data_IF_606409977549
#
_entry.id   IF_606409977549
#
_cell.length_a   1.000
_cell.length_b   1.000
_cell.length_c   1.000
_cell.angle_alpha   90.00
_cell.angle_beta   90.00
_cell.angle_gamma   90.00
#
_symmetry.space_group_name_H-M   'P 1'
#
loop_
_entity.id
_entity.type
_entity.pdbx_description
1 polymer ?
#
# COMPACT_ATOMS: atom_id res chain seq x y z
N UNK A 1 31.14 -7.40 2.39
CA UNK A 1 29.37 -6.34 2.24
C UNK A 1 28.78 -6.94 1.64
N UNK A 2 28.80 -7.64 1.05
CA UNK A 2 28.32 -8.16 -0.47
C UNK A 2 26.69 -9.47 -0.52
N UNK A 3 27.13 -9.74 1.25
CA UNK A 3 26.09 -10.87 1.45
C UNK A 3 24.33 -10.44 2.03
N UNK A 4 24.79 -8.86 2.47
CA UNK A 4 23.68 -8.76 3.14
C UNK A 4 22.29 -8.22 2.06
N UNK A 5 22.83 -7.88 0.80
CA UNK A 5 21.92 -7.02 -0.37
C UNK A 5 20.94 -8.13 -1.47
N UNK A 6 21.33 -9.29 -1.27
CA UNK A 6 20.91 -10.49 -2.07
C UNK A 6 20.05 -11.03 -1.23
N UNK A 7 20.22 -11.21 0.19
CA UNK A 7 19.09 -11.76 1.24
C UNK A 7 17.98 -10.47 1.40
N UNK A 8 18.40 -9.16 1.64
CA UNK A 8 17.21 -8.18 1.32
C UNK A 8 16.16 -8.65 0.40
N UNK A 9 17.10 -8.56 -1.39
CA UNK A 9 15.87 -8.91 -2.24
C UNK A 9 15.36 -9.90 -2.26
N UNK A 10 15.70 -11.20 -1.99
CA UNK A 10 14.86 -12.67 -1.86
C UNK A 10 13.76 -12.27 -1.11
N UNK A 11 13.79 -11.87 0.54
CA UNK A 11 12.70 -11.72 1.26
C UNK A 11 11.93 -10.60 0.98
N UNK A 12 11.86 -9.55 -0.31
CA UNK A 12 10.80 -8.58 -0.53
C UNK A 12 10.30 -9.45 -1.46
N UNK A 13 10.62 -10.40 -2.84
CA UNK A 13 10.08 -11.12 -3.59
C UNK A 13 9.47 -12.56 -2.57
N UNK A 14 9.46 -12.69 -1.88
CA UNK A 14 9.17 -13.65 -1.13
C UNK A 14 7.88 -13.27 -0.32
N UNK A 15 8.03 -12.11 0.12
CA UNK A 15 6.42 -11.54 0.78
C UNK A 15 5.60 -11.04 -0.57
N UNK A 16 6.14 -10.60 -1.40
CA UNK A 16 4.86 -9.98 -2.71
C UNK A 16 4.65 -11.41 -2.97
N UNK A 17 5.39 -12.54 -3.18
CA UNK A 17 4.60 -13.96 -4.00
C UNK A 17 3.90 -14.33 -3.23
N UNK A 18 3.86 -14.54 -1.52
CA UNK A 18 2.69 -15.04 -0.53
C UNK A 18 1.78 -14.24 -0.81
N UNK A 19 1.62 -12.59 -0.60
CA UNK A 19 0.16 -12.21 -0.71
C UNK A 19 0.01 -12.16 -1.97
N UNK A 20 0.38 -12.41 -3.36
CA UNK A 20 -0.40 -12.47 -4.23
C UNK A 20 -1.04 -14.27 -4.09
N UNK A 21 -0.66 -15.18 -3.50
CA UNK A 21 -1.13 -16.54 -3.22
C UNK A 21 -2.17 -16.39 -2.23
N UNK A 22 -1.78 -15.49 -1.24
CA UNK A 22 -2.71 -15.29 -0.45
C UNK A 22 -4.03 -14.39 -0.92
N UNK A 23 -4.20 -13.42 -1.98
CA UNK A 23 -4.84 -12.68 -2.76
C UNK A 23 -5.82 -13.75 -3.27
N UNK A 24 -5.32 -14.92 -4.16
CA UNK A 24 -5.67 -15.59 -4.84
C UNK A 24 -6.16 -16.91 -3.91
N UNK A 25 -5.97 -16.94 -2.51
CA UNK A 25 -6.59 -18.04 -1.56
C UNK A 25 -8.06 -17.45 -1.30
N UNK A 26 -7.66 -16.16 -1.47
CA UNK A 26 -9.14 -15.77 -0.67
C UNK A 26 -10.17 -15.86 -1.91
N UNK A 27 -9.49 -15.22 -3.01
CA UNK A 27 -10.81 -14.84 -4.21
C UNK A 27 -11.11 -16.73 -4.00
N UNK A 28 -10.22 -17.33 -4.58
CA UNK A 28 -11.27 -19.05 -4.16
C UNK A 28 -11.93 -19.28 -2.78
N UNK A 29 -11.63 -19.15 -2.02
CA UNK A 29 -12.64 -19.38 -0.95
C UNK A 29 -14.08 -18.35 -0.96
N UNK A 30 -13.99 -17.54 -1.44
CA UNK A 30 -15.01 -16.28 -2.05
C UNK A 30 -16.10 -17.11 -3.31
N UNK A 31 -15.05 -17.74 -4.32
CA UNK A 31 -16.03 -18.62 -5.21
C UNK A 31 -16.36 -20.01 -4.64
N UNK A 32 -15.98 -20.78 -3.58
CA UNK A 32 -16.29 -21.72 -3.21
C UNK A 32 -17.16 -21.84 -2.17
N UNK A 33 -17.25 -20.60 -1.13
CA UNK A 33 -18.29 -20.25 -0.45
C UNK A 33 -19.14 -19.72 -2.02
N UNK A 34 -19.68 -18.95 -2.86
CA UNK A 34 -20.47 -19.06 -4.20
C UNK A 34 -21.28 -19.74 -4.52
N UNK A 35 -20.39 -21.44 -4.91
CA UNK A 35 -20.74 -21.87 -5.74
C UNK A 35 -21.32 -23.18 -4.12
N UNK A 36 -21.43 -22.90 -3.14
CA UNK A 36 -21.58 -24.55 -2.25
C UNK A 36 -22.83 -23.54 -1.49
N UNK A 37 -23.64 -22.12 -1.62
CA UNK A 37 -24.38 -21.42 -1.04
C UNK A 37 -25.97 -21.58 -1.41
N UNK A 38 -26.92 -22.19 -0.85
CA UNK A 38 -28.21 -21.94 -0.98
C UNK A 38 -28.20 -20.45 -0.10
N UNK A 39 -28.99 -19.22 -1.52
CA UNK A 39 -28.92 -18.00 -1.16
C UNK A 39 -30.10 -17.56 0.43
N UNK A 40 -30.26 -18.96 1.37
CA UNK A 40 -31.30 -18.03 2.72
C UNK A 40 -30.56 -17.38 3.35
N UNK A 41 -28.82 -17.33 4.06
CA UNK A 41 -28.85 -16.13 4.52
C UNK A 41 -27.92 -14.69 4.00
N UNK A 42 -28.46 -13.38 4.48
CA UNK A 42 -27.83 -12.53 4.03
C UNK A 42 -26.51 -12.06 4.15
N UNK A 43 -26.23 -12.80 5.78
CA UNK A 43 -24.72 -12.75 6.04
C UNK A 43 -24.05 -13.00 5.52
N UNK A 44 -24.22 -14.40 4.98
CA UNK A 44 -23.07 -15.07 4.04
C UNK A 44 -22.83 -14.35 2.90
N UNK A 45 -23.37 -13.92 2.31
CA UNK A 45 -23.36 -13.01 1.13
C UNK A 45 -22.58 -12.00 1.48
N UNK A 46 -22.88 -11.11 2.32
CA UNK A 46 -21.97 -9.74 2.79
C UNK A 46 -20.89 -10.19 2.96
N UNK A 47 -20.11 -11.58 3.82
CA UNK A 47 -19.25 -11.87 3.90
C UNK A 47 -18.37 -12.34 2.67
N UNK A 48 -19.14 -12.92 1.93
CA UNK A 48 -18.23 -13.57 0.65
C UNK A 48 -18.13 -12.29 -0.68
N UNK A 49 -18.54 -10.99 -0.25
CA UNK A 49 -18.73 -10.10 -1.22
C UNK A 49 -17.54 -9.25 -0.60
N UNK A 50 -17.05 -9.17 0.62
CA UNK A 50 -16.31 -8.83 1.72
C UNK A 50 -14.80 -9.75 0.80
N UNK A 51 -15.22 -11.12 0.95
CA UNK A 51 -13.87 -12.08 0.89
C UNK A 51 -13.49 -11.61 -0.72
N UNK A 52 -14.00 -11.36 -1.85
CA UNK A 52 -13.90 -11.24 -3.38
C UNK A 52 -13.52 -9.48 -3.09
N UNK A 53 -13.61 -8.24 -2.67
CA UNK A 53 -13.33 -7.39 -2.07
C UNK A 53 -12.18 -6.96 -1.96
N UNK A 54 -12.00 -7.83 -0.78
CA UNK A 54 -10.26 -7.67 0.09
C UNK A 54 -9.35 -8.48 -0.71
N UNK A 55 -9.80 -10.14 -1.65
CA UNK A 55 -9.06 -10.51 -1.99
C UNK A 55 -8.60 -9.93 -3.71
N UNK A 56 -9.35 -8.76 -3.95
CA UNK A 56 -8.87 -7.40 -5.19
C UNK A 56 -7.89 -6.90 -4.22
N UNK A 57 -8.16 -6.60 -3.54
CA UNK A 57 -7.48 -5.32 -2.85
C UNK A 57 -6.13 -5.83 -2.81
N UNK A 58 -6.17 -7.24 -1.87
CA UNK A 58 -4.75 -7.84 -1.76
C UNK A 58 -3.83 -7.49 -2.94
N UNK A 59 -4.71 -8.11 -4.20
CA UNK A 59 -3.69 -8.60 -5.40
C UNK A 59 -3.44 -7.40 -6.09
N UNK A 60 -3.92 -5.66 -5.77
CA UNK A 60 -3.72 -4.55 -6.40
C UNK A 60 -3.16 -4.12 -5.57
N UNK A 61 -3.10 -4.09 -4.09
CA UNK A 61 -1.58 -3.98 -3.47
C UNK A 61 -0.42 -4.27 -3.86
N UNK A 62 -0.18 -5.02 -5.06
CA UNK A 62 1.16 -5.33 -5.63
C UNK A 62 1.42 -5.25 -6.80
N UNK A 63 -0.27 -5.37 -7.31
CA UNK A 63 0.48 -4.54 -8.80
C UNK A 63 0.06 -2.96 -9.07
N UNK A 64 1.00 -2.33 -8.50
CA UNK A 64 1.33 -0.80 -8.01
C UNK A 64 0.74 0.47 -9.49
N UNK A 65 -0.54 0.11 -9.49
CA UNK A 65 -1.86 0.84 -10.27
C UNK A 65 -2.16 2.03 -9.13
N UNK A 66 -1.21 3.04 -9.74
CA UNK A 66 -1.31 4.22 -9.46
C UNK A 66 -2.78 4.94 -9.07
N UNK A 67 -3.41 4.48 -10.48
CA UNK A 67 -5.02 5.11 -10.34
C UNK A 67 -5.87 4.36 -9.81
N UNK A 68 -5.70 3.03 -9.25
CA UNK A 68 -6.75 2.03 -8.07
C UNK A 68 -6.35 2.50 -6.61
N UNK A 69 -5.07 2.51 -6.79
CA UNK A 69 -5.38 3.26 -4.64
C UNK A 69 -4.96 4.27 -4.92
N UNK A 70 -5.66 5.23 -5.28
CA UNK A 70 -5.92 6.52 -4.50
C UNK A 70 -6.44 6.53 -3.23
N UNK A 71 -7.56 6.24 -2.86
CA UNK A 71 -8.14 6.04 -1.79
C UNK A 71 -7.65 5.39 -0.93
N UNK A 72 -6.78 4.41 -1.14
CA UNK A 72 -6.31 3.51 -0.06
C UNK A 72 -4.71 3.96 -0.49
N UNK A 73 -4.79 5.15 0.58
CA UNK A 73 -2.65 5.48 0.36
C UNK A 73 -2.30 4.32 1.66
N UNK A 74 -3.38 4.10 2.24
CA UNK A 74 -2.36 3.25 3.81
C UNK A 74 -1.50 2.65 3.40
N UNK A 75 -2.72 1.48 2.11
CA UNK A 75 -1.80 0.20 1.56
C UNK A 75 -0.47 0.32 0.55
N UNK A 76 -0.18 1.24 0.41
CA UNK A 76 1.24 1.94 -0.07
C UNK A 76 2.00 1.78 0.89
N UNK A 77 1.91 1.83 2.17
CA UNK A 77 3.31 1.53 3.30
C UNK A 77 3.07 0.34 3.64
N UNK A 78 3.79 -0.08 4.34
CA UNK A 78 4.39 -1.48 4.61
C UNK A 78 3.62 -1.79 5.72
N UNK A 79 3.40 -0.57 7.12
CA UNK A 79 3.00 -0.59 7.71
C UNK A 79 1.34 -1.74 7.97
N UNK A 80 0.50 -0.43 6.88
CA UNK A 80 -0.92 -0.35 6.34
C UNK A 80 -0.96 -1.76 5.87
N UNK A 81 -0.04 -2.28 5.14
CA UNK A 81 0.06 -3.25 3.98
C UNK A 81 -0.19 -4.75 5.41
N UNK A 82 0.69 -4.70 6.63
CA UNK A 82 0.55 -5.57 7.37
C UNK A 82 -0.68 -5.65 7.90
N UNK A 83 -1.31 -4.03 8.64
CA UNK A 83 -2.30 -4.14 8.99
C UNK A 83 -3.67 -4.30 8.26
N UNK A 84 -3.66 -4.65 6.81
CA UNK A 84 -4.36 -4.91 6.30
C UNK A 84 -4.97 -6.56 6.64
N UNK A 85 -3.59 -7.27 5.81
CA UNK A 85 -3.35 -8.52 6.45
C UNK A 85 -4.02 -8.99 7.12
N UNK A 86 -3.97 -8.72 8.41
CA UNK A 86 -4.22 -9.09 9.50
C UNK A 86 -5.50 -8.92 10.00
N UNK A 87 -6.14 -7.20 9.78
CA UNK A 87 -7.62 -7.30 9.48
C UNK A 87 -8.14 -8.30 8.83
N UNK A 88 -7.85 -8.92 7.58
CA UNK A 88 -8.53 -9.47 7.01
C UNK A 88 -8.31 -11.27 7.64
N UNK A 89 -7.09 -11.16 8.30
CA UNK A 89 -6.73 -12.51 9.32
C UNK A 89 -7.85 -12.85 10.21
N UNK A 90 -8.45 -12.03 10.43
CA UNK A 90 -9.23 -11.78 11.57
C UNK A 90 -10.68 -12.22 11.09
N UNK A 91 -10.97 -11.82 10.02
CA UNK A 91 -12.55 -11.84 9.40
C UNK A 91 -12.56 -13.56 9.11
N UNK A 92 -11.16 -14.18 8.29
CA UNK A 92 -11.52 -15.17 7.89
C UNK A 92 -11.17 -16.47 9.10
N UNK A 93 -10.94 -15.70 10.39
CA UNK A 93 -10.90 -17.01 11.30
C UNK A 93 -12.41 -17.67 11.43
N UNK A 94 -12.35 -18.51 10.87
CA UNK A 94 -13.71 -19.71 11.39
C UNK A 94 -13.18 -20.83 11.63
N UNK A 95 -14.10 -21.49 12.99
CA UNK A 95 -13.36 -22.36 13.65
C UNK A 95 -14.20 -23.62 12.76
N UNK A 96 -14.87 -23.53 12.08
CA UNK A 96 -16.05 -24.70 11.66
C UNK A 96 -15.29 -24.98 10.72
N UNK A 97 -14.45 -24.77 9.48
CA UNK A 97 -13.78 -25.52 8.32
C UNK A 97 -12.19 -25.47 8.46
N UNK A 98 -11.52 -26.36 8.75
CA UNK A 98 -9.69 -26.32 8.81
C UNK A 98 -8.94 -25.42 8.10
N UNK A 99 -9.65 -25.89 6.52
CA UNK A 99 -9.19 -24.85 6.08
C UNK A 99 -9.24 -23.15 6.03
N UNK A 100 -10.22 -22.85 6.13
CA UNK A 100 -9.95 -21.63 6.83
C UNK A 100 -9.00 -21.04 7.67
N UNK A 101 -9.00 -21.64 9.09
CA UNK A 101 -7.78 -21.38 9.88
C UNK A 101 -6.43 -21.81 9.37
N UNK A 102 -5.98 -22.43 8.40
CA UNK A 102 -5.14 -22.41 7.54
C UNK A 102 -4.51 -21.44 7.12
N UNK A 103 -5.74 -20.55 6.54
CA UNK A 103 -5.24 -19.31 5.53
C UNK A 103 -5.52 -18.20 6.44
N UNK A 104 -6.37 -18.32 7.44
CA UNK A 104 -5.81 -16.92 8.19
C UNK A 104 -4.29 -17.08 9.22
N UNK A 105 -3.86 -18.49 9.49
CA UNK A 105 -2.59 -18.51 10.38
C UNK A 105 -1.47 -17.80 8.57
N UNK A 106 -1.41 -18.48 7.47
CA UNK A 106 -0.83 -18.06 6.49
C UNK A 106 -0.89 -16.30 6.28
N UNK A 107 -2.01 -15.41 6.56
CA UNK A 107 -2.59 -14.39 6.32
C UNK A 107 -1.70 -13.07 7.53
N UNK A 108 -1.85 -14.17 8.89
CA UNK A 108 -1.53 -13.75 10.09
C UNK A 108 0.60 -13.52 9.94
N UNK A 109 1.08 -14.75 9.33
CA UNK A 109 2.26 -14.80 9.13
C UNK A 109 3.02 -13.75 7.91
N UNK A 110 1.90 -13.25 7.47
CA UNK A 110 2.15 -12.53 6.08
C UNK A 110 2.56 -11.18 6.54
N UNK A 111 1.12 -11.08 7.18
CA UNK A 111 1.45 -9.64 8.30
C UNK A 111 2.61 -9.26 9.46
N UNK A 112 2.34 -10.41 9.70
CA UNK A 112 3.71 -9.72 10.97
C UNK A 112 5.55 -10.01 9.84
N UNK A 113 5.65 -10.19 8.26
CA UNK A 113 6.64 -10.49 8.11
C UNK A 113 6.50 -9.31 7.40
N UNK A 114 5.34 -8.19 6.65
CA UNK A 114 5.32 -6.96 6.54
C UNK A 114 5.77 -6.16 7.52
N UNK A 115 5.17 -6.21 9.06
CA UNK A 115 5.69 -5.65 9.82
C UNK A 115 7.00 -5.85 10.40
N UNK A 116 7.49 -6.65 10.25
CA UNK A 116 9.28 -6.86 10.65
C UNK A 116 9.89 -6.40 9.40
N UNK A 117 9.92 -6.19 8.23
CA UNK A 117 10.12 -5.73 6.90
C UNK A 117 10.13 -4.00 7.21
N UNK A 118 8.81 -3.62 7.81
CA UNK A 118 8.70 -2.31 8.24
C UNK A 118 8.97 -1.34 9.12
N UNK A 119 9.62 -2.66 10.50
CA UNK A 119 10.66 -1.79 11.42
C UNK A 119 12.15 -2.04 11.23
N UNK A 120 12.32 -3.35 10.06
CA UNK A 120 13.97 -3.10 9.47
C UNK A 120 13.96 -1.84 8.67
N UNK A 121 13.69 -1.39 7.73
CA UNK A 121 13.37 -0.64 6.96
C UNK A 121 13.21 1.10 7.52
N UNK A 122 12.44 1.39 8.79
CA UNK A 122 12.38 2.12 9.32
C UNK A 122 14.08 2.66 9.92
N UNK A 123 14.35 1.74 10.37
CA UNK A 123 15.96 2.13 11.15
C UNK A 123 16.91 2.57 10.06
N UNK A 124 16.39 2.28 8.49
CA UNK A 124 17.21 3.11 7.56
C UNK A 124 17.12 4.35 7.10
N UNK A 125 15.68 4.77 7.38
CA UNK A 125 15.42 6.31 7.02
C UNK A 125 15.70 6.96 8.08
N UNK A 126 15.64 6.58 9.34
CA UNK A 126 16.66 7.82 10.51
C UNK A 126 17.96 8.26 10.14
N UNK A 127 18.68 7.06 9.56
CA UNK A 127 19.82 7.20 9.69
C UNK A 127 20.14 8.24 7.94
N UNK A 128 18.81 8.10 7.60
CA UNK A 128 19.19 8.99 6.07
C UNK A 128 18.70 10.58 5.82
N UNK A 129 17.82 10.62 7.35
CA UNK A 129 17.68 11.96 7.35
C UNK A 129 18.21 13.10 8.35
N UNK A 130 18.91 12.99 8.86
CA UNK A 130 20.02 13.21 9.51
C UNK A 130 21.00 13.92 8.61
N UNK A 131 21.29 12.82 7.29
CA UNK A 131 22.53 13.50 6.61
C UNK A 131 21.99 14.71 5.33
N UNK A 132 21.21 14.71 5.47
CA UNK A 132 20.01 15.53 4.82
C UNK A 132 19.63 16.81 5.44
N UNK A 133 19.72 16.99 6.55
CA UNK A 133 19.53 17.81 7.59
C UNK A 133 21.36 18.67 8.09
N UNK A 134 22.08 17.82 7.90
CA UNK A 134 23.32 17.76 7.75
C UNK A 134 24.32 18.85 6.35
N UNK A 135 23.74 18.98 5.31
CA UNK A 135 24.31 19.03 4.22
C UNK A 135 23.30 20.39 3.84
N UNK A 136 22.18 20.49 4.47
CA UNK A 136 21.17 21.80 4.30
C UNK A 136 21.82 23.14 5.31
N UNK A 137 22.79 22.66 6.22
CA UNK A 137 23.27 23.47 6.91
C UNK A 137 24.58 24.63 6.68
N UNK A 138 24.64 24.43 5.11
CA UNK A 138 26.34 24.74 4.30
C UNK A 138 25.59 25.21 3.23
N UNK A 139 24.51 25.75 2.78
CA UNK A 139 24.45 26.18 1.31
C UNK A 139 23.96 27.88 2.00
N UNK A 140 24.70 28.86 2.59
CA UNK A 140 24.46 30.23 2.14
C UNK A 140 24.41 30.81 0.82
N UNK A 141 23.36 31.44 0.75
CA UNK A 141 23.27 32.85 -0.69
C UNK A 141 23.11 32.05 -2.11
N UNK A 142 22.10 32.41 -3.07
CA UNK A 142 21.38 33.33 -3.46
C UNK A 142 20.55 33.87 -3.65
N UNK A 143 19.69 34.37 -3.19
CA UNK A 143 18.48 34.83 -3.33
C UNK A 143 18.27 35.78 -5.03
N UNK A 144 17.51 35.25 -6.04
CA UNK A 144 17.52 36.20 -6.96
C UNK A 144 16.82 37.53 -6.73
N UNK A 145 17.21 38.49 -6.86
CA UNK A 145 16.80 40.32 -6.89
C UNK A 145 15.79 40.20 -7.83
N UNK A 146 15.09 40.10 -7.73
CA UNK A 146 13.30 40.42 -8.18
C UNK A 146 13.23 41.68 -8.53
N UNK A 147 13.84 42.20 -9.65
CA UNK A 147 13.39 43.40 -10.24
C UNK A 147 12.06 43.62 -11.07
N UNK A 148 11.02 44.23 -10.21
CA UNK A 148 9.80 45.03 -10.25
C UNK A 148 9.93 45.32 -12.35
N UNK A 149 9.08 44.93 -12.88
CA UNK A 149 9.04 45.08 -14.13
C UNK A 149 8.32 46.54 -14.23
N UNK A 150 8.68 47.65 -14.90
CA UNK A 150 8.13 49.08 -15.32
C UNK A 150 7.29 48.99 -16.53
N UNK A 151 6.18 49.69 -16.89
CA UNK A 151 6.02 50.44 -17.83
C UNK A 151 5.35 49.31 -18.55
N UNK A 152 4.59 49.56 -19.74
CA UNK A 152 3.75 50.68 -20.43
C UNK A 152 2.28 50.70 -20.26
N UNK A 153 1.82 51.93 -19.90
CA UNK A 153 0.42 52.32 -20.38
C UNK A 153 0.20 53.24 -21.12
N UNK A 154 0.56 53.63 -22.25
CA UNK A 154 0.14 54.48 -22.98
C UNK A 154 -0.33 54.27 -24.79
N UNK A 155 -0.97 54.96 -25.39
CA UNK A 155 -1.02 54.38 -26.68
C UNK A 155 -2.31 53.36 -26.80
N UNK A 156 -3.35 53.45 -27.37
CA UNK A 156 -4.07 54.34 -28.28
C UNK A 156 -5.53 53.94 -28.01
N UNK A 157 -6.81 55.26 -27.80
CA UNK A 157 -7.60 55.33 -29.07
C UNK A 157 -8.07 56.69 -29.05
N UNK A 158 -7.57 57.56 -29.46
CA UNK A 158 -8.58 59.08 -30.27
C UNK A 158 -9.22 58.52 -30.74
N UNK A 159 -10.73 57.99 -31.04
CA UNK A 159 -11.14 57.92 -32.27
C UNK A 159 -13.02 57.38 -31.63
N UNK A 160 -13.62 58.43 -31.34
CA UNK A 160 -14.80 58.76 -31.67
C UNK A 160 -15.28 59.75 -30.75
N UNK A 161 -15.52 60.87 -31.78
CA UNK A 161 -16.57 61.47 -32.65
C UNK A 161 -17.84 61.03 -31.91
#
# INVERSE_FOLDING_TARGET
MVGQEVESVNISVAAKVAAFLCGFGLIAIAIQKLVTFNILDGRDFFLTLYYLIFGGMAIASEVRWNKILVPFYFLKYCLGKGAFFLFVATIIFDVHYWWFILMSVLFFLTSVFYFIIAIACKDRLVDKSEEVEERAGDHSVEQPVFKPAEISMQQEISAAS
#
